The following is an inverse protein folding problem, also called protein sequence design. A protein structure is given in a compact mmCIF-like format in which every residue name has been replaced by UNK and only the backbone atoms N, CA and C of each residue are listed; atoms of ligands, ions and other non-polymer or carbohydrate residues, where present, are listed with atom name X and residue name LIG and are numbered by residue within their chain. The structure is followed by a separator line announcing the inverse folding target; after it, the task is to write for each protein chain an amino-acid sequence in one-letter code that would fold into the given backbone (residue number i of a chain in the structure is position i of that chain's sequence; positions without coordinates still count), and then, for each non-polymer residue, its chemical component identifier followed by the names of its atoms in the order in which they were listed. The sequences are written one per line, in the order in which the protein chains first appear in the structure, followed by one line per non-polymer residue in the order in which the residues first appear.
data_IF_022648205729
#
_entry.id   IF_022648205729
#
_cell.length_a   1.000
_cell.length_b   1.000
_cell.length_c   1.000
_cell.angle_alpha   90.00
_cell.angle_beta   90.00
_cell.angle_gamma   90.00
#
_symmetry.space_group_name_H-M   'P 1'
#
loop_
_entity.id
_entity.type
_entity.pdbx_description
1 polymer ?
#
# COMPACT_ATOMS: atom_id res chain seq x y z
N UNK A 1 21.69 76.27 -63.13
CA UNK A 1 22.08 76.89 -61.80
C UNK A 1 22.54 75.88 -60.87
N UNK A 2 24.48 76.26 -60.86
CA UNK A 2 25.05 76.69 -59.64
C UNK A 2 25.16 75.53 -58.55
N UNK A 3 25.78 75.32 -58.23
CA UNK A 3 27.02 75.37 -57.04
C UNK A 3 27.19 74.08 -56.41
N UNK A 4 28.26 73.38 -56.31
CA UNK A 4 29.81 73.93 -54.93
C UNK A 4 29.51 72.47 -53.89
N UNK A 5 30.25 71.48 -54.00
CA UNK A 5 30.82 70.71 -52.65
C UNK A 5 31.09 71.24 -51.38
N UNK A 6 30.72 69.74 -50.58
CA UNK A 6 31.40 69.61 -49.12
C UNK A 6 31.85 68.91 -48.90
N UNK A 7 33.25 68.41 -49.04
CA UNK A 7 33.89 67.23 -48.45
C UNK A 7 33.65 67.34 -46.88
N UNK A 8 33.70 66.06 -46.21
CA UNK A 8 34.58 65.82 -44.51
C UNK A 8 34.16 64.33 -44.41
N UNK A 9 34.94 63.82 -43.74
CA UNK A 9 35.80 63.58 -42.84
C UNK A 9 36.59 61.66 -42.28
N UNK A 10 37.87 61.61 -42.50
CA UNK A 10 38.01 60.28 -41.67
C UNK A 10 37.69 59.61 -40.68
N UNK A 11 37.40 58.35 -40.62
CA UNK A 11 37.79 57.85 -39.23
C UNK A 11 38.20 56.43 -39.56
N UNK A 12 39.50 56.05 -39.32
CA UNK A 12 40.28 54.84 -39.21
C UNK A 12 39.39 53.99 -38.04
N UNK A 13 39.41 52.82 -38.81
CA UNK A 13 38.34 51.72 -37.78
C UNK A 13 39.42 50.29 -37.87
N UNK A 14 40.32 50.07 -36.61
CA UNK A 14 40.82 49.17 -36.64
C UNK A 14 40.64 47.63 -36.81
N UNK A 15 40.93 46.99 -37.84
CA UNK A 15 40.92 45.57 -37.50
C UNK A 15 41.58 44.73 -37.00
N UNK A 16 41.32 44.20 -35.68
CA UNK A 16 41.94 43.28 -34.87
C UNK A 16 41.61 41.82 -35.10
N UNK A 17 42.01 40.97 -36.19
CA UNK A 17 42.32 39.58 -36.48
C UNK A 17 41.69 39.00 -34.73
N UNK A 18 40.75 38.11 -34.55
CA UNK A 18 40.81 36.93 -33.60
C UNK A 18 40.91 35.47 -34.37
N UNK A 19 41.92 34.97 -33.80
CA UNK A 19 41.86 33.78 -34.26
C UNK A 19 41.50 32.62 -33.41
N UNK A 20 40.56 31.96 -34.08
CA UNK A 20 39.44 30.64 -33.54
C UNK A 20 40.34 29.69 -33.37
N UNK A 21 41.16 29.41 -32.08
CA UNK A 21 41.93 28.11 -31.73
C UNK A 21 40.63 26.93 -31.44
N UNK A 22 40.28 25.73 -32.05
CA UNK A 22 39.24 24.79 -32.02
C UNK A 22 40.27 24.07 -31.19
N UNK A 23 39.72 24.20 -29.65
CA UNK A 23 40.03 22.83 -28.59
C UNK A 23 38.76 21.84 -28.85
N UNK A 24 39.44 20.87 -29.16
CA UNK A 24 38.84 19.30 -28.86
C UNK A 24 39.41 18.83 -27.05
N UNK A 25 38.34 19.27 -26.50
CA UNK A 25 38.32 18.56 -25.08
C UNK A 25 37.50 17.49 -25.61
N UNK A 26 38.07 16.09 -25.21
CA UNK A 26 37.59 14.55 -24.87
C UNK A 26 36.84 14.95 -23.72
N UNK A 27 35.66 14.64 -24.35
CA UNK A 27 34.70 14.62 -22.65
C UNK A 27 35.05 12.81 -22.26
N UNK A 28 35.66 12.64 -21.06
CA UNK A 28 35.64 11.38 -20.52
C UNK A 28 34.89 11.27 -19.96
N UNK A 29 33.16 10.65 -21.08
CA UNK A 29 31.95 10.35 -19.96
C UNK A 29 32.23 9.61 -19.17
N UNK A 30 32.25 9.44 -17.90
CA UNK A 30 32.50 8.30 -16.07
C UNK A 30 30.85 8.04 -16.79
N UNK A 31 30.79 6.67 -16.96
CA UNK A 31 30.05 5.46 -17.39
C UNK A 31 29.78 5.41 -15.22
N UNK A 32 28.63 6.37 -15.45
CA UNK A 32 28.01 6.26 -13.90
C UNK A 32 27.14 4.60 -14.05
N UNK A 33 27.48 3.66 -14.10
CA UNK A 33 27.10 2.26 -13.66
C UNK A 33 26.00 2.92 -12.57
N UNK A 34 24.70 3.12 -13.02
CA UNK A 34 23.71 3.10 -11.80
C UNK A 34 23.40 1.51 -11.31
N UNK A 35 23.89 1.86 -10.41
CA UNK A 35 23.40 0.12 -9.47
C UNK A 35 22.90 1.00 -8.95
N UNK A 36 21.31 0.06 -9.60
CA UNK A 36 19.71 0.09 -9.39
C UNK A 36 19.54 -0.28 -7.97
N UNK A 37 20.19 0.19 -6.44
CA UNK A 37 19.71 -0.42 -5.82
C UNK A 37 18.41 -0.39 -5.64
N UNK A 38 17.75 -1.45 -5.50
CA UNK A 38 16.31 -1.99 -5.45
C UNK A 38 16.06 -1.23 -4.16
N UNK A 39 15.38 -0.21 -4.01
CA UNK A 39 14.58 0.45 -3.50
C UNK A 39 14.06 -0.26 -2.26
N UNK A 40 14.60 -1.00 -1.95
CA UNK A 40 13.72 -2.10 -0.59
C UNK A 40 12.95 -1.43 0.37
N UNK A 41 11.56 -1.33 -0.13
CA UNK A 41 10.55 -0.27 0.86
C UNK A 41 10.49 -1.71 2.12
N UNK A 42 10.77 -0.83 2.99
CA UNK A 42 10.47 -1.07 4.34
C UNK A 42 8.98 -1.80 4.72
N UNK A 43 8.91 -3.08 5.06
CA UNK A 43 7.39 -3.99 5.09
C UNK A 43 7.19 -2.93 6.38
N UNK A 44 6.03 -2.53 6.10
CA UNK A 44 4.92 -1.98 7.76
C UNK A 44 4.04 -2.95 7.62
N UNK A 45 3.35 -2.48 8.93
CA UNK A 45 2.03 -3.96 9.65
C UNK A 45 2.45 -5.68 8.53
N UNK A 46 3.25 -5.82 9.10
CA UNK A 46 3.42 -7.61 8.63
C UNK A 46 2.36 -8.64 9.11
N UNK A 47 1.68 -8.66 8.32
CA UNK A 47 1.34 -9.93 9.13
C UNK A 47 2.07 -11.11 8.56
N UNK A 48 2.81 -11.97 9.51
CA UNK A 48 3.41 -13.23 9.81
C UNK A 48 2.72 -14.29 9.60
N UNK A 49 3.73 -15.70 9.25
CA UNK A 49 3.12 -16.57 9.12
C UNK A 49 2.21 -16.78 10.56
N UNK A 50 0.87 -17.44 10.44
CA UNK A 50 0.98 -18.39 11.99
C UNK A 50 1.60 -19.46 12.62
N UNK A 51 1.92 -19.33 13.84
CA UNK A 51 3.10 -19.96 14.68
C UNK A 51 4.52 -19.70 14.07
N UNK A 52 4.53 -18.96 13.68
CA UNK A 52 6.11 -17.89 13.56
C UNK A 52 5.51 -16.64 14.45
N UNK A 53 5.90 -16.64 15.84
CA UNK A 53 5.69 -15.97 17.06
C UNK A 53 5.91 -13.76 16.16
N UNK A 54 4.65 -13.73 15.59
CA UNK A 54 4.69 -12.71 15.65
C UNK A 54 5.15 -11.58 17.15
N UNK A 55 5.58 -11.03 16.98
CA UNK A 55 6.46 -10.17 18.65
C UNK A 55 5.63 -9.97 19.07
N UNK A 56 5.36 -10.82 20.37
CA UNK A 56 4.47 -11.18 21.41
C UNK A 56 4.11 -9.89 22.14
N UNK A 57 3.06 -8.99 21.29
CA UNK A 57 3.12 -7.52 22.05
C UNK A 57 3.31 -7.83 23.03
N UNK A 58 3.59 -6.90 24.17
CA UNK A 58 3.62 -6.87 25.53
C UNK A 58 2.06 -6.69 26.07
N UNK A 59 1.64 -7.82 26.22
CA UNK A 59 0.08 -7.70 26.28
C UNK A 59 -0.33 -7.01 26.89
N UNK A 60 0.11 -5.79 27.65
CA UNK A 60 -0.92 -5.16 28.33
C UNK A 60 -0.14 -3.60 27.97
N UNK A 61 0.32 -3.54 27.10
CA UNK A 61 0.74 -2.07 26.43
C UNK A 61 -0.77 -1.34 25.34
N UNK A 62 -1.38 -0.46 25.63
CA UNK A 62 -1.76 0.35 24.47
C UNK A 62 -0.88 1.10 23.52
N UNK A 63 -1.91 0.92 22.45
CA UNK A 63 -0.88 1.77 21.23
C UNK A 63 -1.16 3.51 21.52
N UNK A 64 0.08 3.81 20.91
CA UNK A 64 0.49 5.09 21.06
C UNK A 64 0.40 6.04 20.19
N UNK A 65 -0.17 7.67 20.05
CA UNK A 65 -0.55 8.09 18.21
C UNK A 65 0.66 9.01 18.38
N UNK A 66 1.82 8.33 17.06
CA UNK A 66 2.83 8.94 16.96
C UNK A 66 2.87 10.27 15.86
N UNK A 67 1.26 11.18 15.93
CA UNK A 67 1.16 12.23 15.38
C UNK A 67 1.14 12.41 13.88
N UNK A 68 0.95 11.23 12.69
CA UNK A 68 1.37 11.15 11.75
C UNK A 68 -1.24 10.84 11.17
N UNK A 69 -1.04 10.64 10.18
CA UNK A 69 -2.28 10.38 9.62
C UNK A 69 -2.88 9.37 10.23
N UNK A 70 -4.30 8.95 10.12
CA UNK A 70 -5.37 8.15 9.98
C UNK A 70 -6.63 8.35 9.26
N UNK A 71 -6.99 7.29 9.05
CA UNK A 71 -8.23 7.41 8.33
C UNK A 71 -9.73 7.43 8.63
N UNK A 72 -9.48 8.55 8.45
CA UNK A 72 -11.14 9.50 8.81
C UNK A 72 -12.34 9.18 8.01
N UNK A 73 -12.07 9.00 6.64
CA UNK A 73 -12.92 8.77 5.45
C UNK A 73 -12.58 7.58 5.36
N UNK A 74 -12.63 6.35 5.57
CA UNK A 74 -11.79 4.96 5.15
C UNK A 74 -12.15 4.75 3.62
N UNK A 75 -11.66 4.83 2.50
CA UNK A 75 -11.84 4.00 1.23
C UNK A 75 -10.82 2.96 0.86
N UNK A 76 -11.30 1.72 0.15
CA UNK A 76 -10.89 0.63 -0.37
C UNK A 76 -10.90 0.66 -1.35
N UNK A 77 -10.05 0.69 -1.93
CA UNK A 77 -9.67 -0.02 -3.64
C UNK A 77 -9.40 -1.59 -4.19
N UNK A 78 -9.83 -2.42 -4.46
CA UNK A 78 -9.11 -3.47 -5.10
C UNK A 78 -8.35 -3.65 -6.25
N UNK A 79 -7.40 -3.91 -6.63
CA UNK A 79 -6.76 -3.90 -7.89
C UNK A 79 -6.16 -5.86 -7.63
N UNK A 80 -7.06 -6.14 -8.49
CA UNK A 80 -6.41 -7.37 -9.08
C UNK A 80 -5.44 -7.50 -10.39
N UNK A 81 -4.34 -7.64 -9.84
CA UNK A 81 -2.76 -7.15 -10.36
C UNK A 81 -2.83 -8.64 -11.69
N UNK A 82 -2.60 -8.56 -13.03
CA UNK A 82 -2.27 -9.26 -14.07
C UNK A 82 -3.32 -10.11 -14.63
N UNK A 83 -3.54 -10.12 -15.90
CA UNK A 83 -3.98 -10.95 -16.53
C UNK A 83 -4.80 -13.02 -16.31
N UNK A 84 -4.10 -13.09 -15.50
CA UNK A 84 -4.27 -14.23 -14.73
C UNK A 84 -5.40 -14.44 -14.05
N UNK A 85 -5.72 -13.13 -13.49
CA UNK A 85 -6.98 -13.05 -12.82
C UNK A 85 -8.16 -13.69 -13.15
N UNK A 86 -8.35 -13.46 -14.34
CA UNK A 86 -9.21 -13.56 -16.18
C UNK A 86 -9.25 -15.49 -15.27
N UNK A 87 -8.54 -16.23 -14.90
CA UNK A 87 -9.09 -17.69 -14.19
C UNK A 87 -9.28 -18.23 -12.62
N UNK A 88 -9.65 -16.88 -12.00
CA UNK A 88 -9.27 -17.22 -11.03
C UNK A 88 -10.72 -18.27 -10.38
N UNK A 89 -10.34 -19.69 -10.47
CA UNK A 89 -11.08 -21.20 -9.75
C UNK A 89 -11.08 -21.55 -8.68
N UNK A 90 -11.15 -20.52 -7.38
CA UNK A 90 -11.40 -20.75 -6.19
C UNK A 90 -12.50 -19.33 -5.52
N UNK A 91 -12.51 -18.27 -6.31
CA UNK A 91 -13.57 -17.44 -5.98
C UNK A 91 -13.17 -16.39 -5.17
N UNK A 92 -11.95 -16.04 -5.37
CA UNK A 92 -10.68 -15.22 -4.43
C UNK A 92 -11.94 -13.84 -4.47
N UNK A 93 -11.92 -13.27 -5.84
CA UNK A 93 -11.80 -12.14 -6.29
C UNK A 93 -13.31 -11.76 -5.69
N UNK A 94 -14.25 -12.59 -6.25
CA UNK A 94 -15.91 -12.65 -5.45
C UNK A 94 -15.74 -12.48 -3.71
N UNK A 95 -14.72 -13.20 -3.33
CA UNK A 95 -14.89 -13.38 -1.60
C UNK A 95 -14.27 -12.27 -1.16
N UNK A 96 -13.21 -11.76 -1.58
CA UNK A 96 -12.43 -10.16 -1.09
C UNK A 96 -13.12 -8.84 -1.66
N UNK A 97 -13.99 -9.25 -2.60
CA UNK A 97 -15.06 -8.14 -3.20
C UNK A 97 -16.36 -7.92 -2.26
N UNK A 98 -16.76 -9.07 -1.78
CA UNK A 98 -17.83 -9.27 -0.75
C UNK A 98 -17.22 -8.46 0.91
N UNK A 99 -16.38 -9.50 0.80
CA UNK A 99 -15.71 -9.26 2.31
C UNK A 99 -15.96 -7.29 2.27
N UNK A 100 -15.07 -6.56 1.49
CA UNK A 100 -14.82 -5.24 1.63
C UNK A 100 -15.92 -4.52 1.39
N UNK A 101 -16.79 -4.93 0.52
CA UNK A 101 -18.16 -4.69 0.33
C UNK A 101 -19.23 -4.43 1.76
N UNK A 102 -19.22 -5.66 2.35
CA UNK A 102 -19.80 -5.61 3.65
C UNK A 102 -19.54 -4.80 4.61
N UNK A 103 -17.94 -4.26 4.65
CA UNK A 103 -17.35 -3.70 5.69
C UNK A 103 -17.69 -2.09 5.40
N UNK A 104 -18.16 -1.60 6.85
CA UNK A 104 -18.26 0.19 7.33
C UNK A 104 -19.65 0.31 7.19
N UNK A 105 -20.72 -0.79 6.71
CA UNK A 105 -22.18 -0.65 6.66
C UNK A 105 -22.80 -0.82 8.20
N UNK A 106 -23.87 -0.68 8.66
CA UNK A 106 -23.90 -0.14 9.92
C UNK A 106 -24.02 -1.77 10.85
N UNK A 107 -23.74 -2.90 9.98
CA UNK A 107 -23.57 -4.25 10.82
C UNK A 107 -21.98 -4.77 11.19
N UNK A 108 -21.28 -4.26 10.61
CA UNK A 108 -19.89 -3.77 10.63
C UNK A 108 -19.48 -3.32 12.29
N UNK A 109 -19.57 -3.71 13.37
CA UNK A 109 -19.00 -3.89 14.31
C UNK A 109 -17.63 -4.03 14.60
N UNK A 110 -17.10 -4.81 13.73
CA UNK A 110 -15.48 -5.19 13.51
C UNK A 110 -14.90 -3.83 13.39
N UNK A 111 -14.78 -3.39 11.98
CA UNK A 111 -14.15 -2.07 11.71
C UNK A 111 -14.61 -0.91 12.47
N UNK A 112 -15.27 -0.98 13.07
CA UNK A 112 -15.35 0.46 14.36
C UNK A 112 -14.74 0.33 15.49
N UNK A 113 -14.34 -1.48 15.78
CA UNK A 113 -12.76 -0.64 16.97
C UNK A 113 -12.17 0.08 16.73
N UNK A 114 -11.88 0.55 15.40
CA UNK A 114 -10.98 1.78 14.86
C UNK A 114 -11.22 3.06 15.21
N UNK A 115 -12.48 3.09 15.52
CA UNK A 115 -13.43 4.84 15.77
C UNK A 115 -12.64 5.68 17.31
N UNK A 116 -11.93 4.62 18.27
CA UNK A 116 -10.91 5.38 18.80
C UNK A 116 -9.67 5.83 18.85
N UNK A 117 -9.69 5.30 17.55
CA UNK A 117 -7.96 5.90 17.19
C UNK A 117 -8.01 6.97 16.27
N UNK A 118 -8.06 8.47 16.97
CA UNK A 118 -8.26 9.36 16.81
C UNK A 118 -6.82 10.20 16.00
N UNK A 119 -6.52 11.22 15.34
CA UNK A 119 -5.51 11.68 14.54
C UNK A 119 -6.09 13.03 13.95
N UNK A 120 -4.83 13.46 14.07
CA UNK A 120 -5.27 15.34 13.50
C UNK A 120 -6.18 15.90 13.11
N UNK A 121 -7.47 15.81 14.87
CA UNK A 121 -8.54 16.44 14.58
C UNK A 121 -9.65 15.53 13.95
N UNK A 122 -9.73 14.55 13.87
CA UNK A 122 -10.48 13.62 13.09
C UNK A 122 -10.58 12.01 13.71
N UNK A 123 -11.38 11.18 13.17
CA UNK A 123 -11.30 9.87 13.67
C UNK A 123 -12.20 8.96 12.91
N UNK A 124 -11.45 7.46 12.81
CA UNK A 124 -11.91 6.85 11.77
C UNK A 124 -13.67 6.67 11.60
N UNK A 125 -14.16 7.13 10.66
CA UNK A 125 -15.86 7.13 10.95
C UNK A 125 -16.23 6.24 9.53
N UNK A 126 -17.43 5.11 10.21
CA UNK A 126 -18.48 4.18 9.21
C UNK A 126 -19.47 4.14 8.94
N UNK A 127 -19.63 4.86 7.54
CA UNK A 127 -21.13 5.68 7.13
C UNK A 127 -21.87 4.55 6.23
N UNK A 128 -21.14 3.95 5.45
CA UNK A 128 -21.44 3.09 4.19
C UNK A 128 -20.42 1.62 3.98
N UNK A 129 -20.59 1.31 2.76
CA UNK A 129 -19.17 0.44 2.25
C UNK A 129 -18.19 1.21 2.08
N UNK A 130 -17.27 0.58 2.53
CA UNK A 130 -15.45 1.21 2.52
C UNK A 130 -15.00 1.20 0.97
N UNK A 131 -15.75 -0.13 0.36
CA UNK A 131 -15.02 -0.50 -1.19
C UNK A 131 -15.84 0.91 -1.92
N UNK A 132 -14.64 1.22 -2.39
CA UNK A 132 -15.32 2.44 -3.47
C UNK A 132 -15.11 2.01 -4.85
N UNK A 133 -14.21 1.01 -5.35
CA UNK A 133 -13.72 0.03 -6.58
C UNK A 133 -13.01 -0.88 -6.35
N UNK A 134 -13.06 -1.87 -7.70
CA UNK A 134 -13.07 -3.39 -7.81
C UNK A 134 -12.30 -2.93 -9.34
N UNK A 135 -11.30 -3.41 -9.59
CA UNK A 135 -9.87 -3.41 -10.95
C UNK A 135 -9.51 -4.79 -10.93
N UNK A 136 -9.75 -5.14 -12.13
CA UNK A 136 -8.36 -6.18 -12.94
C UNK A 136 -7.79 -5.38 -13.52
N UNK A 137 -6.63 -5.85 -13.73
CA UNK A 137 -5.50 -4.83 -14.49
C UNK A 137 -5.00 -6.21 -15.03
N UNK A 138 -5.90 -6.63 -16.12
CA UNK A 138 -5.68 -7.56 -17.00
C UNK A 138 -4.72 -6.94 -18.40
N UNK A 139 -4.10 -5.93 -18.43
CA UNK A 139 -3.17 -5.60 -19.58
C UNK A 139 -1.90 -6.18 -19.78
N UNK A 140 -1.30 -6.95 -18.78
CA UNK A 140 -0.51 -7.50 -18.88
C UNK A 140 -0.26 -8.43 -17.68
N UNK A 141 0.56 -9.66 -18.01
CA UNK A 141 0.78 -10.51 -16.43
C UNK A 141 1.25 -10.16 -15.83
N UNK A 142 0.57 -10.61 -14.35
CA UNK A 142 1.79 -9.63 -12.83
C UNK A 142 2.99 -10.69 -13.21
N UNK A 143 4.05 -9.82 -12.57
CA UNK A 143 5.28 -10.39 -12.27
C UNK A 143 5.41 -11.24 -11.62
N UNK A 144 6.02 -12.79 -12.16
CA UNK A 144 6.24 -13.96 -11.06
C UNK A 144 6.58 -13.42 -9.81
N UNK A 145 7.75 -12.40 -10.13
CA UNK A 145 8.08 -12.34 -8.57
C UNK A 145 8.50 -10.54 -8.43
N UNK A 146 7.41 -10.18 -8.24
CA UNK A 146 7.09 -8.80 -7.99
C UNK A 146 8.25 -8.19 -6.68
N UNK A 147 8.73 -7.08 -6.91
CA UNK A 147 9.72 -6.35 -6.23
C UNK A 147 8.31 -5.50 -5.00
N UNK A 148 8.81 -5.06 -3.56
CA UNK A 148 8.08 -3.95 -2.89
C UNK A 148 7.41 -2.82 -4.24
N UNK A 149 8.76 -2.23 -4.59
CA UNK A 149 8.96 -1.04 -5.54
C UNK A 149 7.95 -1.30 -6.81
N UNK A 150 7.86 -2.20 -7.32
CA UNK A 150 6.65 -3.00 -8.00
C UNK A 150 5.02 -2.69 -7.64
N UNK A 151 5.04 -3.62 -6.49
CA UNK A 151 3.85 -3.09 -6.07
C UNK A 151 3.43 -1.82 -5.88
N UNK A 152 4.29 -1.17 -4.97
CA UNK A 152 3.70 0.67 -5.12
C UNK A 152 4.07 0.89 -6.17
N UNK A 153 4.12 0.85 -7.40
CA UNK A 153 3.95 1.06 -8.77
C UNK A 153 2.83 0.50 -9.13
N UNK A 154 2.16 -0.47 -8.82
CA UNK A 154 0.79 -0.75 -9.18
C UNK A 154 -0.14 0.07 -8.66
N UNK A 155 0.07 -0.20 -7.19
CA UNK A 155 -0.97 0.24 -6.36
C UNK A 155 -1.04 2.08 -6.72
N UNK A 156 0.30 2.67 -7.52
CA UNK A 156 -0.17 4.00 -7.78
C UNK A 156 -1.00 4.17 -9.18
N UNK A 157 -0.41 3.02 -9.71
CA UNK A 157 -1.27 3.44 -11.37
C UNK A 157 -2.83 2.56 -10.65
N UNK A 158 -3.27 1.92 -9.82
CA UNK A 158 -4.59 1.31 -9.50
C UNK A 158 -5.18 2.87 -8.87
N UNK A 159 -4.31 3.48 -8.16
CA UNK A 159 -5.01 4.75 -7.69
C UNK A 159 -5.56 5.99 -9.29
N UNK A 160 -4.16 5.76 -9.71
CA UNK A 160 -4.70 6.54 -11.14
C UNK A 160 -5.96 6.23 -11.30
N UNK A 161 -6.43 4.72 -11.71
CA UNK A 161 -7.61 4.63 -12.76
C UNK A 161 -8.64 4.76 -11.97
N UNK A 162 -8.77 4.77 -10.01
CA UNK A 162 -9.69 4.63 -9.44
C UNK A 162 -9.88 6.25 -9.38
N UNK A 163 -9.01 7.49 -9.79
CA UNK A 163 -8.90 8.63 -9.16
C UNK A 163 -8.70 9.27 -7.40
N UNK A 164 -8.59 7.87 -6.93
CA UNK A 164 -8.39 7.83 -5.52
C UNK A 164 -6.69 8.60 -5.10
N UNK A 165 -6.76 9.28 -4.19
CA UNK A 165 -5.30 9.70 -3.37
C UNK A 165 -5.97 10.06 -2.18
N UNK A 166 -4.39 9.94 -1.17
CA UNK A 166 -4.32 10.83 -0.23
C UNK A 166 -4.39 9.69 0.68
N UNK A 167 -4.24 10.29 2.32
CA UNK A 167 -4.14 9.16 2.94
C UNK A 167 -5.44 8.13 3.34
N UNK A 168 -6.23 8.48 2.94
CA UNK A 168 -7.83 7.93 3.37
C UNK A 168 -8.02 6.94 1.80
N UNK A 169 -7.46 6.46 0.94
CA UNK A 169 -7.49 5.78 0.21
C UNK A 169 -6.07 4.41 0.08
N UNK A 170 -6.89 3.23 0.85
CA UNK A 170 -5.91 2.05 0.99
C UNK A 170 -6.27 1.50 -0.66
N UNK A 171 -5.31 1.33 -1.31
CA UNK A 171 -5.06 0.29 -2.39
C UNK A 171 -4.42 -1.18 -1.88
N UNK A 172 -5.62 -1.99 -1.91
CA UNK A 172 -4.87 -3.23 -2.06
C UNK A 172 -4.44 -4.06 -3.41
N UNK A 173 -3.36 -4.36 -3.64
CA UNK A 173 -2.71 -4.97 -4.34
C UNK A 173 -2.97 -6.45 -4.41
N UNK A 174 -3.91 -7.07 -4.75
CA UNK A 174 -3.74 -8.40 -5.41
C UNK A 174 -2.95 -9.66 -6.15
N UNK A 175 -2.18 -9.87 -5.62
CA UNK A 175 -1.12 -10.89 -6.65
C UNK A 175 -2.12 -12.50 -7.27
N UNK A 176 -1.59 -12.24 -7.97
CA UNK A 176 -2.35 -13.97 -8.13
C UNK A 176 -1.55 -15.18 -8.71
N UNK A 177 -2.04 -16.19 -8.21
CA UNK A 177 -2.08 -18.00 -8.01
C UNK A 177 -0.53 -18.53 -8.69
N UNK A 178 0.28 -18.25 -7.60
CA UNK A 178 1.77 -18.74 -8.74
C UNK A 178 2.58 -17.86 -8.78
N UNK A 179 2.33 -16.58 -8.04
CA UNK A 179 3.13 -15.77 -8.08
C UNK A 179 3.78 -15.28 -6.51
N UNK A 180 5.01 -14.56 -6.63
CA UNK A 180 5.95 -14.08 -5.43
C UNK A 180 6.57 -12.83 -5.20
N UNK A 181 5.16 -12.39 -5.04
CA UNK A 181 5.20 -10.69 -4.23
C UNK A 181 6.43 -10.33 -3.23
N UNK A 182 7.47 -9.71 -3.72
CA UNK A 182 8.39 -9.57 -2.79
C UNK A 182 8.61 -10.66 -1.58
N UNK A 183 8.50 -11.79 -2.22
CA UNK A 183 9.26 -13.44 -2.04
C UNK A 183 8.36 -13.90 -1.43
N UNK A 184 6.91 -13.95 -0.97
CA UNK A 184 5.67 -14.15 -0.50
C UNK A 184 6.36 -15.79 -1.12
N UNK A 185 5.79 -17.05 -0.80
CA UNK A 185 5.30 -17.32 0.92
C UNK A 185 6.96 -17.51 0.96
N UNK A 186 7.81 -17.74 0.82
CA UNK A 186 9.51 -17.90 1.44
C UNK A 186 10.09 -16.94 2.68
N UNK A 187 8.96 -15.99 1.90
CA UNK A 187 9.29 -14.98 2.90
C UNK A 187 8.42 -15.08 4.21
N UNK A 188 8.02 -15.40 5.40
CA UNK A 188 7.33 -15.81 6.43
C UNK A 188 6.69 -15.08 6.39
N UNK A 189 5.78 -14.34 5.19
CA UNK A 189 4.44 -13.31 5.92
C UNK A 189 3.61 -13.73 4.83
N UNK A 190 2.34 -13.16 5.08
CA UNK A 190 1.08 -13.28 4.59
C UNK A 190 0.53 -12.31 4.06
N UNK A 191 1.37 -10.90 4.42
CA UNK A 191 1.02 -9.75 3.76
C UNK A 191 1.53 -8.71 4.52
N UNK A 192 1.62 -7.43 3.88
CA UNK A 192 1.63 -6.18 4.54
C UNK A 192 1.06 -5.38 3.79
N UNK A 193 1.66 -3.91 5.10
CA UNK A 193 1.30 -2.64 4.04
C UNK A 193 2.12 -1.26 3.98
N UNK A 194 2.21 -0.19 2.87
CA UNK A 194 3.08 0.68 3.51
C UNK A 194 2.14 1.34 2.06
N UNK A 195 2.91 2.65 2.57
CA UNK A 195 2.56 4.08 1.89
C UNK A 195 3.68 4.28 0.75
N UNK A 196 3.12 4.81 -0.37
CA UNK A 196 4.08 5.55 -1.64
C UNK A 196 3.66 7.11 -1.88
N UNK A 197 4.35 7.82 -1.66
CA UNK A 197 4.09 9.21 -1.82
C UNK A 197 2.94 9.81 -0.95
N UNK A 198 2.38 9.47 -0.27
CA UNK A 198 1.35 9.51 0.45
C UNK A 198 0.21 8.82 0.30
N UNK A 199 0.28 7.71 -0.55
CA UNK A 199 -0.67 6.92 -0.83
C UNK A 199 -0.80 5.40 0.03
N UNK A 200 -1.38 5.25 1.22
CA UNK A 200 -1.43 4.06 1.54
C UNK A 200 -1.98 2.76 0.61
N UNK A 201 -1.25 1.76 0.57
CA UNK A 201 -0.86 0.29 -0.08
C UNK A 201 -0.63 -0.91 0.69
N UNK A 202 -1.34 -1.91 0.35
CA UNK A 202 -1.37 -3.79 1.03
C UNK A 202 -0.73 -4.24 -0.63
N UNK A 203 -0.15 -5.26 -0.04
CA UNK A 203 0.84 -6.17 -0.60
C UNK A 203 -0.22 -7.53 -0.13
N UNK A 204 -1.19 -7.81 -0.57
CA UNK A 204 -1.85 -9.06 -0.80
C UNK A 204 -1.53 -10.18 -1.83
N UNK A 205 -0.56 -10.67 -1.25
CA UNK A 205 -0.55 -12.10 -2.52
C UNK A 205 -1.39 -13.37 -2.22
N UNK A 206 -1.58 -14.39 -2.88
CA UNK A 206 -2.58 -14.73 -3.20
C UNK A 206 -2.25 -16.29 -2.28
N UNK A 207 -2.75 -16.09 -0.66
CA UNK A 207 -2.64 -16.56 0.55
C UNK A 207 -2.46 -18.00 0.48
N UNK A 208 -3.42 -18.51 -0.66
CA UNK A 208 -3.73 -19.92 -0.28
C UNK A 208 -2.23 -20.93 -1.18
N UNK A 209 -1.38 -20.06 -1.47
CA UNK A 209 0.01 -20.48 -1.89
C UNK A 209 0.71 -21.05 -0.88
N UNK A 210 0.36 -20.59 0.61
CA UNK A 210 1.02 -20.42 1.93
C UNK A 210 0.23 -21.29 2.34
N UNK A 211 -1.06 -21.95 1.93
CA UNK A 211 -1.60 -23.08 2.37
C UNK A 211 -2.52 -22.06 4.14
N UNK A 212 -2.40 -23.08 5.02
CA UNK A 212 -2.91 -22.73 6.57
C UNK A 212 -1.91 -22.09 7.18
N UNK A 213 -0.69 -21.94 6.66
CA UNK A 213 0.08 -20.73 7.42
C UNK A 213 -0.32 -19.22 7.20
N UNK A 214 -1.29 -19.21 6.41
CA UNK A 214 -1.86 -18.18 6.08
C UNK A 214 -3.47 -17.94 6.06
N UNK A 215 -3.61 -18.99 7.10
CA UNK A 215 -5.53 -18.66 7.84
C UNK A 215 -6.24 -19.93 6.79
N UNK A 216 -5.48 -20.77 5.66
CA UNK A 216 -6.67 -21.62 5.05
C UNK A 216 -7.38 -22.60 5.58
N UNK A 217 -8.95 -22.66 5.91
CA UNK A 217 -9.95 -23.01 6.60
C UNK A 217 -9.84 -23.03 8.05
N UNK A 218 -8.94 -22.12 8.68
CA UNK A 218 -8.69 -21.37 9.53
C UNK A 218 -10.10 -21.43 11.11
N UNK A 219 -11.46 -20.92 10.16
CA UNK A 219 -12.33 -21.28 10.88
C UNK A 219 -13.34 -21.61 10.50
N UNK A 220 -13.71 -21.93 9.21
CA UNK A 220 -14.51 -23.29 8.44
C UNK A 220 -14.62 -23.19 6.80
N UNK A 221 -13.80 -21.91 6.40
CA UNK A 221 -13.65 -21.93 4.94
C UNK A 221 -12.38 -21.74 4.26
N UNK A 222 -12.27 -22.29 2.80
CA UNK A 222 -10.70 -22.65 2.14
C UNK A 222 -10.41 -21.45 1.59
N UNK A 223 -11.01 -20.07 1.81
CA UNK A 223 -10.40 -18.89 1.58
C UNK A 223 -10.37 -17.80 2.98
N UNK A 224 -10.65 -18.52 4.16
CA UNK A 224 -10.80 -17.70 5.64
C UNK A 224 -9.72 -16.94 5.46
N UNK A 225 -8.22 -17.27 4.97
CA UNK A 225 -7.02 -16.49 5.14
C UNK A 225 -7.63 -15.08 4.11
N UNK A 226 -7.75 -15.07 2.99
CA UNK A 226 -8.27 -13.65 2.68
C UNK A 226 -8.90 -12.63 3.59
N UNK A 227 -9.74 -12.82 4.09
CA UNK A 227 -10.85 -11.83 5.02
C UNK A 227 -9.80 -11.60 6.04
N UNK A 228 -8.98 -12.53 7.10
CA UNK A 228 -8.43 -12.56 8.45
C UNK A 228 -6.71 -11.70 7.79
N UNK A 229 -6.41 -12.06 6.70
CA UNK A 229 -5.36 -11.48 6.00
C UNK A 229 -5.33 -9.94 5.76
N UNK A 230 -6.06 -10.04 4.77
CA UNK A 230 -6.90 -8.76 3.92
C UNK A 230 -7.34 -7.50 5.22
N UNK A 231 -8.19 -8.02 6.48
CA UNK A 231 -8.30 -7.30 7.49
C UNK A 231 -7.93 -7.25 7.96
N UNK A 232 -6.76 -7.58 8.86
CA UNK A 232 -5.62 -7.68 9.59
C UNK A 232 -4.85 -5.85 8.50
N UNK A 233 -4.60 -6.26 7.54
CA UNK A 233 -3.86 -5.05 7.15
C UNK A 233 -5.06 -4.15 6.65
N UNK A 234 -5.58 -4.21 6.59
CA UNK A 234 -6.80 -2.65 6.73
C UNK A 234 -7.57 -2.21 7.76
N UNK A 235 -7.51 -3.14 9.10
CA UNK A 235 -7.30 -2.30 10.27
C UNK A 235 -6.06 -1.61 10.82
N UNK A 236 -5.38 -2.07 10.30
CA UNK A 236 -4.01 -1.24 10.82
C UNK A 236 -4.05 -0.45 9.76
N UNK A 237 -4.13 0.11 8.55
CA UNK A 237 -4.16 1.00 7.53
C UNK A 237 -5.02 2.02 7.93
N UNK A 238 -5.86 1.98 8.60
CA UNK A 238 -7.15 2.66 9.07
C UNK A 238 -6.37 3.44 10.29
N UNK A 239 -5.79 2.98 11.19
CA UNK A 239 -5.13 3.51 11.93
C UNK A 239 -3.90 4.15 12.07
N UNK A 240 -2.82 3.33 10.97
CA UNK A 240 -1.92 4.04 10.32
C UNK A 240 -1.49 3.80 8.87
N UNK A 241 -2.32 4.06 7.93
CA UNK A 241 -2.22 5.03 6.51
C UNK A 241 -0.73 4.77 6.28
N UNK A 242 0.23 5.58 6.71
CA UNK A 242 1.16 6.09 6.64
C UNK A 242 2.68 5.41 7.75
N UNK A 243 2.90 4.35 7.50
CA UNK A 243 3.65 3.81 8.52
C UNK A 243 4.98 4.34 9.17
N UNK A 244 5.43 4.04 10.33
CA UNK A 244 4.98 4.22 11.42
C UNK A 244 4.41 5.57 11.85
N UNK A 245 3.81 6.37 11.79
CA UNK A 245 3.20 7.26 12.24
C UNK A 245 1.98 7.75 12.76
N UNK A 246 1.04 7.18 12.41
CA UNK A 246 -0.24 6.84 13.27
C UNK A 246 -0.43 6.29 14.78
N UNK A 247 -0.86 4.93 14.95
CA UNK A 247 -1.31 4.77 16.37
C UNK A 247 -0.55 2.99 16.36
N UNK A 248 0.43 2.90 16.73
CA UNK A 248 1.50 1.71 16.96
C UNK A 248 1.91 2.04 18.97
N UNK A 249 2.06 0.81 19.43
CA UNK A 249 2.83 0.51 21.24
C UNK A 249 3.89 0.66 20.32
N UNK A 250 4.77 0.53 22.38
CA UNK A 250 6.15 1.31 21.89
C UNK A 250 7.11 0.12 21.65
N UNK A 251 6.98 -1.27 21.37
CA UNK A 251 7.16 -2.11 20.21
C UNK A 251 7.27 -1.99 18.95
N UNK A 252 6.21 -0.79 18.44
CA UNK A 252 6.12 -0.54 17.05
C UNK A 252 5.04 -1.72 16.60
N UNK A 253 4.27 -2.24 17.37
CA UNK A 253 2.89 -3.29 16.55
C UNK A 253 1.67 -2.51 17.14
N UNK A 254 1.18 -2.60 15.60
CA UNK A 254 -0.36 -1.49 15.16
C UNK A 254 -1.59 -2.66 15.91
N UNK A 255 -2.82 -2.33 15.40
CA UNK A 255 -3.93 -2.63 16.23
C UNK A 255 -4.17 -4.42 15.83
N UNK A 256 -4.08 -4.75 14.37
CA UNK A 256 -4.03 -5.93 14.59
C UNK A 256 -2.82 -7.09 14.70
N UNK A 257 -1.77 -6.21 14.94
CA UNK A 257 -0.74 -7.05 15.03
C UNK A 257 -1.08 -7.79 16.55
N UNK A 258 -1.18 -7.03 17.60
CA UNK A 258 -1.55 -7.38 19.26
C UNK A 258 -2.50 -8.43 19.06
N UNK A 259 -3.16 -9.12 17.98
CA UNK A 259 -4.15 -10.23 18.09
C UNK A 259 -4.20 -10.99 16.60
N UNK A 260 -2.83 -10.85 16.27
CA UNK A 260 -2.84 -11.43 14.92
C UNK A 260 -3.18 -12.89 15.47
N UNK A 261 -4.14 -13.75 14.38
CA UNK A 261 -4.14 -15.79 15.01
C UNK A 261 -4.92 -16.10 15.44
N UNK A 262 -5.01 -14.74 16.71
CA UNK A 262 -5.98 -14.90 18.18
C UNK A 262 -7.66 -15.32 17.85
N UNK A 263 -7.97 -16.08 18.91
CA UNK A 263 -9.48 -15.85 18.37
C UNK A 263 -9.98 -15.95 16.92
N UNK A 264 -9.74 -16.43 16.43
CA UNK A 264 -10.02 -16.39 15.01
C UNK A 264 -11.70 -16.73 14.98
N UNK A 265 -12.79 -15.97 14.54
CA UNK A 265 -14.00 -15.91 14.48
C UNK A 265 -14.65 -15.76 13.47
N UNK A 266 -15.83 -15.99 12.94
CA UNK A 266 -16.73 -15.34 11.79
C UNK A 266 -17.65 -14.22 11.88
N UNK A 267 -17.61 -12.90 11.39
CA UNK A 267 -18.33 -11.97 10.97
C UNK A 267 -19.70 -12.09 10.23
N UNK A 268 -20.85 -11.58 10.71
CA UNK A 268 -21.61 -12.07 9.60
C UNK A 268 -21.77 -9.99 9.22
N UNK A 269 -21.85 -9.96 7.86
CA UNK A 269 -22.19 -8.66 7.02
C UNK A 269 -22.95 -8.86 5.68
N UNK A 270 -23.99 -8.37 4.95
CA UNK A 270 -24.98 -8.43 4.52
C UNK A 270 -24.43 -9.07 3.52
N UNK A 271 -23.05 -8.94 2.91
CA UNK A 271 -22.81 -9.68 2.16
C UNK A 271 -22.02 -11.07 1.71
N UNK A 272 -22.01 -11.54 3.38
CA UNK A 272 -21.75 -12.89 3.16
C UNK A 272 -21.31 -12.94 5.21
N UNK A 273 -20.57 -14.28 5.60
CA UNK A 273 -20.06 -14.40 6.70
C UNK A 273 -18.43 -14.69 6.32
N UNK A 274 -17.64 -14.15 7.06
CA UNK A 274 -15.92 -13.41 6.74
C UNK A 274 -15.30 -14.18 8.19
N UNK A 275 -14.65 -15.21 7.90
CA UNK A 275 -13.50 -15.13 9.02
C UNK A 275 -12.52 -14.01 9.38
N UNK A 276 -12.22 -13.66 10.43
CA UNK A 276 -11.59 -12.59 10.92
C UNK A 276 -10.87 -13.22 12.27
N UNK A 277 -9.79 -12.44 12.16
CA UNK A 277 -9.13 -11.76 13.50
C UNK A 277 -9.41 -10.63 14.66
N UNK A 278 -9.62 -10.88 15.42
CA UNK A 278 -10.23 -9.43 16.62
C UNK A 278 -9.21 -7.95 15.98
N UNK A 279 -9.23 -7.13 16.96
CA UNK A 279 -8.26 -6.20 16.39
C UNK A 279 -7.81 -5.75 18.12
N UNK A 280 -6.83 -5.15 18.55
CA UNK A 280 -6.60 -4.60 19.92
C UNK A 280 -7.57 -2.98 19.73
N UNK A 281 -8.15 -2.92 20.96
CA UNK A 281 -8.35 -1.88 21.51
C UNK A 281 -7.92 -1.13 22.92
N UNK A 282 -7.28 -0.23 23.14
CA UNK A 282 -7.23 0.75 23.92
C UNK A 282 -8.45 0.90 24.97
N UNK A 283 -9.47 1.19 24.48
CA UNK A 283 -10.79 1.07 25.61
C UNK A 283 -10.90 -0.28 26.32
N UNK A 284 -10.99 -1.48 26.03
CA UNK A 284 -11.12 -2.19 26.66
C UNK A 284 -9.00 -3.17 26.98
N UNK A 285 -8.44 -2.32 26.73
CA UNK A 285 -7.17 -3.11 27.03
C UNK A 285 -6.67 -4.41 26.63
N UNK A 286 -7.45 -4.85 25.28
CA UNK A 286 -7.81 -6.06 24.60
C UNK A 286 -7.91 -6.00 23.51
N UNK A 287 -8.12 -7.46 22.83
CA UNK A 287 -8.34 -7.82 21.60
C UNK A 287 -10.25 -8.19 21.43
N UNK A 288 -10.73 -7.06 20.90
CA UNK A 288 -11.92 -6.74 20.42
C UNK A 288 -12.63 -7.19 18.74
N UNK A 289 -13.83 -6.78 18.55
CA UNK A 289 -14.13 -7.10 17.33
C UNK A 289 -14.80 -8.08 17.11
#
# INVERSE_FOLDING_TARGET
MTRRTFGRVAVLGVATLLALVAATGIASASTQTSTSARATIARSGVMSFDGTGAVAPAAAADLVYGGGFIQDHVAVYLVFWGSQWTGDKNGVQSYVTKFFQGLGTPSDAWSRVTSQYTGKGGSPTFTGPVLKGTWVDSGAAAPSRASAGAIAAEARKAATHFGASGHNASVIVLSPHGTHPDGFPSGGFCAWHSATGGLPYTNMPYVLDAGTSCGQNSVGSKLDGFSIVGGHEYLEAVSDPIPPSGWVDRSGAENADKCAWKNLHKISLPTGSFAVQPTWSNKVHGCAG
#
